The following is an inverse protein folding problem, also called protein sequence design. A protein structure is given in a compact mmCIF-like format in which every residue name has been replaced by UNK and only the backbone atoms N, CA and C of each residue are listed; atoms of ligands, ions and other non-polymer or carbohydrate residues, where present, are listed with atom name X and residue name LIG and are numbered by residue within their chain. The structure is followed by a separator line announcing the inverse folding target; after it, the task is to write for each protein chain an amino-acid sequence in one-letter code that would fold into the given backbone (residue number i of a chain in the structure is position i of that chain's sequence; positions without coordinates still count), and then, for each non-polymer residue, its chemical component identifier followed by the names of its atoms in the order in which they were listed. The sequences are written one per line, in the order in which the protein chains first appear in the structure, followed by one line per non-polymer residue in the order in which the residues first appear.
data_IF_103880421925
#
_entry.id   IF_103880421925
#
_cell.length_a   1.000
_cell.length_b   1.000
_cell.length_c   1.000
_cell.angle_alpha   90.00
_cell.angle_beta   90.00
_cell.angle_gamma   90.00
#
_symmetry.space_group_name_H-M   'P 1'
#
loop_
_entity.id
_entity.type
_entity.pdbx_description
1 polymer ?
#
# COMPACT_ATOMS: atom_id res chain seq x y z
N UNK A 1 1.74 0.42 -15.75
CA UNK A 1 1.72 1.38 -14.96
C UNK A 1 3.19 1.29 -14.09
N UNK A 2 3.59 1.65 -12.80
CA UNK A 2 4.92 1.14 -12.41
C UNK A 2 4.53 1.69 -10.90
N UNK A 3 4.22 0.50 -10.03
CA UNK A 3 4.36 0.59 -8.52
C UNK A 3 4.63 -0.66 -8.15
N UNK A 4 4.53 -0.74 -7.36
CA UNK A 4 5.01 -1.98 -6.06
C UNK A 4 3.31 -2.03 -5.14
N UNK A 5 3.20 -3.33 -5.47
CA UNK A 5 1.88 -4.24 -4.40
C UNK A 5 2.56 -5.11 -3.32
N UNK A 6 2.13 -4.63 -2.33
CA UNK A 6 2.55 -5.71 -1.51
C UNK A 6 1.62 -6.04 -0.36
N UNK A 7 1.34 -6.96 0.63
CA UNK A 7 0.71 -7.46 1.71
C UNK A 7 0.77 -7.15 2.63
N UNK A 8 0.23 -6.58 4.06
CA UNK A 8 0.38 -7.01 5.44
C UNK A 8 -0.78 -7.53 5.79
N UNK A 9 -0.53 -9.00 6.36
CA UNK A 9 -1.43 -9.70 7.42
C UNK A 9 -1.05 -9.50 9.20
N UNK A 10 -2.13 -9.78 9.92
CA UNK A 10 -1.26 -9.79 11.15
C UNK A 10 -2.43 -11.44 11.39
N UNK A 11 -1.40 -11.99 12.55
CA UNK A 11 -1.25 -13.43 13.05
C UNK A 11 -1.88 -13.50 14.60
N UNK A 12 -2.43 -14.10 15.33
CA UNK A 12 -2.42 -14.22 16.57
C UNK A 12 -0.89 -15.44 17.08
N UNK A 13 -0.42 -14.77 17.37
CA UNK A 13 1.24 -15.77 18.11
C UNK A 13 0.90 -16.85 18.82
N UNK A 14 -0.77 -16.65 19.58
CA UNK A 14 -1.26 -17.68 20.56
C UNK A 14 -1.63 -19.04 20.12
N UNK A 15 -2.32 -19.07 19.05
CA UNK A 15 -2.72 -19.74 17.66
C UNK A 15 -2.18 -20.39 17.37
N UNK A 16 -2.06 -21.92 16.65
CA UNK A 16 -1.73 -22.30 15.47
C UNK A 16 -2.53 -21.67 13.87
N UNK A 17 -3.19 -20.21 14.05
CA UNK A 17 -4.27 -20.19 12.98
C UNK A 17 -3.51 -19.73 11.84
N UNK A 18 -3.47 -20.50 11.06
CA UNK A 18 -2.75 -19.88 9.54
C UNK A 18 -3.60 -18.81 8.68
N UNK A 19 -4.49 -18.38 9.21
CA UNK A 19 -5.64 -17.81 8.70
C UNK A 19 -5.39 -15.83 9.37
N UNK A 20 -5.18 -15.57 8.15
CA UNK A 20 -4.81 -14.06 8.65
C UNK A 20 -6.10 -13.39 9.33
N UNK A 21 -5.42 -12.55 10.47
CA UNK A 21 -6.90 -11.34 11.26
C UNK A 21 -7.43 -10.56 10.25
N UNK A 22 -9.21 -11.26 10.08
CA UNK A 22 -9.67 -10.01 9.18
C UNK A 22 -9.96 -8.81 9.90
N UNK A 23 -10.03 -7.52 9.75
CA UNK A 23 -10.05 -6.41 10.13
C UNK A 23 -9.20 -5.81 11.24
N UNK A 24 -8.15 -6.57 10.98
CA UNK A 24 -7.56 -6.31 12.46
C UNK A 24 -6.73 -4.57 12.05
N UNK A 25 -6.93 -4.16 13.30
CA UNK A 25 -5.52 -2.67 13.23
C UNK A 25 -5.09 -2.84 14.18
N UNK A 26 -3.78 -2.05 14.11
CA UNK A 26 -2.68 -1.66 15.16
C UNK A 26 -3.06 -0.41 15.67
N UNK A 27 -2.87 -1.19 17.24
CA UNK A 27 -3.68 0.31 17.87
C UNK A 27 -3.00 1.29 18.10
N UNK A 28 -1.46 1.36 17.62
CA UNK A 28 -0.72 2.56 16.96
C UNK A 28 -0.08 2.45 15.29
N UNK A 29 0.12 3.78 14.85
CA UNK A 29 0.87 3.20 13.79
C UNK A 29 2.10 2.45 13.60
N UNK A 30 2.32 1.43 12.44
CA UNK A 30 3.53 1.16 12.26
C UNK A 30 4.22 1.77 11.36
N UNK A 31 5.24 1.90 10.94
CA UNK A 31 6.28 1.91 10.04
C UNK A 31 6.66 1.27 9.12
N UNK A 32 6.74 1.02 8.05
CA UNK A 32 6.85 0.17 7.17
C UNK A 32 7.88 0.73 5.87
N UNK A 33 9.25 0.29 5.48
CA UNK A 33 10.01 0.74 4.38
C UNK A 33 9.88 -0.33 2.79
N UNK A 34 9.53 0.63 2.14
CA UNK A 34 9.02 -0.19 0.78
C UNK A 34 10.54 0.35 -0.11
N UNK A 35 11.11 -0.25 -0.58
CA UNK A 35 11.94 0.25 -1.61
C UNK A 35 11.33 0.03 -2.85
N UNK A 36 11.58 1.10 -4.18
CA UNK A 36 11.03 1.67 -5.36
C UNK A 36 11.99 1.58 -6.12
N UNK A 37 11.98 1.71 -7.48
CA UNK A 37 13.02 1.88 -8.40
C UNK A 37 13.64 3.31 -8.42
N UNK A 38 14.79 3.10 -8.95
CA UNK A 38 15.35 4.75 -8.41
C UNK A 38 15.14 5.15 -9.90
N UNK A 39 14.56 4.47 -10.66
CA UNK A 39 13.99 4.91 -11.79
C UNK A 39 12.87 6.22 -11.49
N UNK A 40 12.19 6.05 -10.83
CA UNK A 40 11.46 6.68 -10.16
C UNK A 40 11.85 8.18 -9.27
N UNK A 41 13.40 8.19 -8.53
CA UNK A 41 13.61 9.28 -8.04
C UNK A 41 13.58 10.37 -8.32
N UNK A 42 14.38 10.78 -9.76
CA UNK A 42 14.61 11.51 -10.77
C UNK A 42 13.53 12.79 -10.64
N UNK A 43 12.09 11.95 -10.88
CA UNK A 43 10.81 12.48 -10.97
C UNK A 43 9.58 12.74 -10.25
N UNK A 44 10.48 12.34 -8.75
CA UNK A 44 9.38 12.76 -7.36
C UNK A 44 8.62 13.73 -7.13
N UNK A 45 9.77 15.31 -7.62
CA UNK A 45 8.59 16.35 -7.47
C UNK A 45 7.34 16.43 -8.30
N UNK A 46 7.44 15.99 -9.66
CA UNK A 46 6.80 16.39 -10.38
C UNK A 46 5.45 15.65 -10.35
N UNK A 47 6.12 13.88 -9.85
CA UNK A 47 5.32 13.04 -9.87
C UNK A 47 5.22 12.08 -9.04
N UNK A 48 4.67 12.37 -7.63
CA UNK A 48 5.14 11.74 -6.21
C UNK A 48 4.71 10.53 -6.49
N UNK A 49 5.20 9.63 -5.27
CA UNK A 49 4.54 8.25 -4.89
C UNK A 49 2.88 8.68 -4.55
N UNK A 50 1.85 7.91 -4.82
CA UNK A 50 0.64 7.64 -4.10
C UNK A 50 0.74 6.35 -3.46
N UNK A 51 0.04 6.64 -2.19
CA UNK A 51 -0.50 4.98 -1.71
C UNK A 51 -1.92 4.58 -1.72
N UNK A 52 -2.19 3.14 -2.10
CA UNK A 52 -3.33 3.20 -2.27
C UNK A 52 -3.33 2.02 -1.19
N UNK A 53 -4.61 2.00 -0.63
CA UNK A 53 -5.33 -0.09 0.17
C UNK A 53 -6.30 0.18 -0.48
N UNK A 54 -6.75 -1.56 -0.52
CA UNK A 54 -7.76 -2.25 -1.44
C UNK A 54 -9.22 -2.34 -0.23
N UNK A 55 -9.69 -1.25 -0.59
CA UNK A 55 -10.80 -1.16 0.30
C UNK A 55 -11.98 -2.02 -0.51
N UNK A 56 -12.76 -3.61 -0.35
CA UNK A 56 -13.38 -4.65 -1.20
C UNK A 56 -12.52 -4.36 -2.51
N UNK A 57 -13.48 -4.34 -3.86
CA UNK A 57 -13.32 -4.34 -5.06
C UNK A 57 -12.41 -3.14 -5.39
N UNK A 58 -12.30 -1.90 -5.05
CA UNK A 58 -11.29 -0.63 -5.10
C UNK A 58 -10.48 -0.45 -4.35
N UNK A 59 -9.27 0.73 -5.16
CA UNK A 59 -8.42 1.11 -4.85
C UNK A 59 -8.56 2.58 -4.12
N UNK A 60 -8.48 2.65 -2.72
CA UNK A 60 -8.57 4.28 -1.94
C UNK A 60 -7.53 4.69 -1.78
N UNK A 61 -7.09 5.77 -2.08
CA UNK A 61 -5.85 6.44 -1.90
C UNK A 61 -5.98 7.40 -0.45
N UNK A 62 -5.04 6.46 0.41
CA UNK A 62 -4.86 6.34 1.82
C UNK A 62 -4.30 7.83 2.31
N UNK A 63 -3.83 8.77 1.30
CA UNK A 63 -2.86 10.07 1.97
C UNK A 63 -1.43 9.92 1.66
N UNK A 64 -1.11 11.28 1.95
CA UNK A 64 1.05 11.30 1.94
C UNK A 64 1.75 11.04 2.89
N UNK A 65 0.99 10.23 3.94
CA UNK A 65 1.57 10.05 5.43
C UNK A 65 3.28 8.94 5.09
N UNK A 66 3.85 9.21 4.16
CA UNK A 66 5.42 9.01 3.87
C UNK A 66 6.23 9.60 3.73
N UNK A 67 7.33 9.36 4.23
CA UNK A 67 8.92 10.42 4.04
C UNK A 67 9.45 9.01 2.98
N UNK A 68 10.28 10.51 2.40
CA UNK A 68 11.17 9.56 0.82
C UNK A 68 12.45 9.88 1.58
N UNK A 69 12.96 8.65 1.02
CA UNK A 69 14.50 8.51 1.06
C UNK A 69 15.49 8.13 -0.27
N UNK A 70 14.92 9.39 -1.06
CA UNK A 70 15.87 9.31 -2.28
C UNK A 70 17.27 8.58 -2.68
N UNK A 71 17.90 8.77 -1.89
CA UNK A 71 19.09 8.28 -1.73
C UNK A 71 19.26 6.70 -1.76
N UNK A 72 18.54 6.15 -1.02
CA UNK A 72 18.03 4.87 -0.84
C UNK A 72 17.24 4.12 -1.28
N UNK A 73 16.21 4.81 -2.35
CA UNK A 73 15.44 5.14 -2.92
C UNK A 73 13.95 4.15 -2.57
N UNK A 74 14.30 4.72 -1.05
CA UNK A 74 12.85 4.39 0.01
C UNK A 74 11.73 5.26 0.16
N UNK A 75 10.75 4.26 0.42
CA UNK A 75 9.84 5.26 1.10
C UNK A 75 8.88 4.43 2.59
N UNK A 76 9.20 5.56 3.93
CA UNK A 76 8.53 4.97 4.77
C UNK A 76 7.26 5.77 4.54
N UNK A 77 6.28 4.24 5.08
CA UNK A 77 4.97 4.58 5.26
C UNK A 77 4.43 4.71 6.77
N UNK A 78 3.23 4.84 6.99
CA UNK A 78 2.87 5.19 8.29
C UNK A 78 1.53 4.61 7.94
N UNK A 79 1.52 3.47 8.88
CA UNK A 79 -0.25 3.05 8.68
C UNK A 79 -0.39 2.33 10.00
N UNK A 80 -1.69 2.28 10.43
CA UNK A 80 -2.35 1.61 11.65
C UNK A 80 -3.36 0.37 10.83
N UNK A 81 -3.31 0.00 9.03
CA UNK A 81 -3.79 -0.86 8.96
C UNK A 81 -3.37 -2.17 8.21
N UNK A 82 -3.88 -3.21 8.30
CA UNK A 82 -3.42 -4.12 7.06
C UNK A 82 -4.19 -4.43 5.78
N UNK A 83 -3.93 -5.13 5.02
CA UNK A 83 -4.53 -5.89 3.82
C UNK A 83 -3.67 -5.44 2.71
N UNK A 84 -3.76 -5.24 1.89
CA UNK A 84 -3.18 -4.67 0.09
C UNK A 84 -3.05 -2.94 -0.06
N UNK A 85 -1.82 -2.97 -0.27
CA UNK A 85 -1.09 -1.59 -0.62
C UNK A 85 -0.62 -1.55 -1.96
N UNK A 86 -0.55 -0.55 -2.46
CA UNK A 86 -0.09 -0.58 -3.52
C UNK A 86 0.50 1.16 -3.18
N UNK A 87 2.23 1.21 -3.55
CA UNK A 87 2.69 2.45 -3.68
C UNK A 87 2.52 2.38 -5.43
N UNK A 88 2.51 3.16 -5.84
CA UNK A 88 2.46 4.30 -7.59
C UNK A 88 3.08 5.50 -7.66
N UNK A 89 3.40 5.52 -8.79
CA UNK A 89 3.84 7.17 -8.96
C UNK A 89 2.56 7.61 -9.91
N UNK A 90 1.98 8.61 -9.19
CA UNK A 90 1.10 9.86 -9.48
C UNK A 90 -0.44 9.12 -9.11
N UNK A 91 -1.44 9.32 -9.49
CA UNK A 91 -2.95 8.83 -8.96
C UNK A 91 -3.07 7.61 -10.03
N UNK A 92 -3.76 6.80 -9.56
CA UNK A 92 -4.48 5.84 -10.10
C UNK A 92 -5.71 6.34 -10.71
N UNK A 93 -5.43 5.98 -12.51
CA UNK A 93 -6.45 6.16 -13.11
C UNK A 93 -7.62 5.12 -12.40
N UNK A 94 -8.65 6.36 -11.92
CA UNK A 94 -9.41 4.83 -11.56
C UNK A 94 -9.97 3.68 -12.64
N UNK A 95 -9.42 2.72 -12.44
CA UNK A 95 -9.43 1.32 -13.62
C UNK A 95 -11.05 0.66 -12.78
N UNK A 96 -12.31 1.31 -13.53
CA UNK A 96 -13.39 0.32 -13.28
C UNK A 96 -13.45 -1.06 -13.41
N UNK A 97 -13.13 -2.41 -12.50
CA UNK A 97 -13.10 -3.55 -13.11
C UNK A 97 -14.24 -3.64 -13.10
N UNK A 98 -14.72 -4.35 -14.28
CA UNK A 98 -16.09 -4.88 -15.02
C UNK A 98 -16.63 -5.34 -13.32
N UNK A 99 -17.68 -5.46 -12.97
CA UNK A 99 -18.27 -6.23 -11.87
C UNK A 99 -18.67 -7.36 -12.60
N UNK A 100 -18.11 -8.94 -12.34
CA UNK A 100 -18.59 -9.81 -13.05
C UNK A 100 -19.48 -10.11 -12.26
N UNK A 101 -20.83 -10.18 -12.84
CA UNK A 101 -21.89 -10.73 -12.20
C UNK A 101 -22.28 -12.07 -12.91
N UNK A 102 -21.36 -12.92 -11.70
CA UNK A 102 -21.82 -14.23 -11.94
C UNK A 102 -23.34 -14.61 -12.22
N UNK A 103 -23.90 -15.77 -12.83
CA UNK A 103 -25.28 -16.07 -13.26
C UNK A 103 -24.96 -17.74 -12.32
#
# INVERSE_FOLDING_TARGET
MTGRTFRLDAYNGATTATAPLDGFAFAQPISIIVEYDPIYTANLAERPLWLYRRADEHWQHIGRSYTYDPANSRVTIQTTATGEFVLVQGPLQQVHLPRVVGR
#
